data_IF_130373512749
#
_entry.id   IF_130373512749
#
_cell.length_a   1.000
_cell.length_b   1.000
_cell.length_c   1.000
_cell.angle_alpha   90.00
_cell.angle_beta   90.00
_cell.angle_gamma   90.00
#
_symmetry.space_group_name_H-M   'P 1'
#
loop_
_entity.id
_entity.type
_entity.pdbx_description
1 polymer ?
#
# COMPACT_ATOMS: atom_id res chain seq x y z
N UNK A 1 -38.98 34.34 -29.27
CA UNK A 1 -38.12 35.27 -28.25
C UNK A 1 -38.49 36.29 -27.92
N UNK A 2 -39.51 37.49 -28.44
CA UNK A 2 -39.89 38.24 -28.72
C UNK A 2 -40.26 38.19 -27.20
N UNK A 3 -41.63 37.55 -26.80
CA UNK A 3 -42.46 37.15 -26.10
C UNK A 3 -41.32 37.02 -24.39
N UNK A 4 -40.48 36.41 -24.36
CA UNK A 4 -39.90 35.74 -23.65
C UNK A 4 -38.61 36.69 -23.29
N UNK A 5 -38.67 37.60 -23.95
CA UNK A 5 -37.55 39.06 -23.65
C UNK A 5 -38.19 40.18 -22.70
N UNK A 6 -39.69 40.05 -23.52
CA UNK A 6 -40.54 41.19 -23.31
C UNK A 6 -41.21 40.89 -21.58
N UNK A 7 -41.31 39.53 -21.43
CA UNK A 7 -41.23 38.95 -20.02
C UNK A 7 -40.53 38.93 -18.91
N UNK A 8 -39.44 38.68 -19.52
CA UNK A 8 -37.82 39.05 -18.50
C UNK A 8 -37.83 40.88 -18.27
N UNK A 9 -38.34 41.40 -19.02
CA UNK A 9 -37.91 42.78 -18.97
C UNK A 9 -39.33 43.45 -17.35
N UNK A 10 -40.33 42.96 -17.92
CA UNK A 10 -41.65 43.05 -16.98
C UNK A 10 -41.08 42.41 -15.80
N UNK A 11 -40.67 41.75 -15.69
CA UNK A 11 -40.14 40.82 -13.96
C UNK A 11 -39.07 40.86 -13.63
N UNK A 12 -38.56 41.33 -14.33
CA UNK A 12 -36.58 41.83 -13.85
C UNK A 12 -36.42 41.39 -12.61
N UNK A 13 -37.00 42.23 -11.52
CA UNK A 13 -36.72 42.18 -10.10
C UNK A 13 -36.83 40.24 -9.35
N UNK A 14 -37.87 40.25 -9.74
CA UNK A 14 -38.20 38.73 -9.57
C UNK A 14 -37.51 37.79 -10.43
N UNK A 15 -37.05 38.03 -11.40
CA UNK A 15 -36.43 36.99 -12.26
C UNK A 15 -35.11 36.90 -11.38
N UNK A 16 -33.97 37.98 -10.93
CA UNK A 16 -32.94 38.54 -10.39
C UNK A 16 -33.08 37.44 -8.60
N UNK A 17 -34.31 37.71 -8.64
CA UNK A 17 -34.21 37.00 -6.38
C UNK A 17 -34.40 35.44 -6.85
N UNK A 18 -35.07 35.10 -8.15
CA UNK A 18 -35.28 33.78 -8.73
C UNK A 18 -33.59 32.95 -8.96
N UNK A 19 -33.08 33.49 -9.90
CA UNK A 19 -31.82 33.27 -10.19
C UNK A 19 -31.06 33.24 -9.29
N UNK A 20 -30.91 34.36 -8.01
CA UNK A 20 -30.37 34.51 -7.00
C UNK A 20 -30.20 32.96 -6.29
N UNK A 21 -31.64 32.99 -5.84
CA UNK A 21 -32.33 31.66 -4.95
C UNK A 21 -31.89 30.14 -5.71
N UNK A 22 -31.43 30.27 -6.97
CA UNK A 22 -31.51 28.78 -7.87
C UNK A 22 -30.01 29.10 -7.64
N UNK A 23 -28.99 29.79 -7.54
CA UNK A 23 -27.85 29.72 -7.40
C UNK A 23 -27.02 29.77 -5.89
N UNK A 24 -27.84 30.04 -5.32
CA UNK A 24 -27.65 30.04 -3.85
C UNK A 24 -27.58 28.55 -3.49
N UNK A 25 -29.46 28.10 -3.85
CA UNK A 25 -29.55 26.65 -3.71
C UNK A 25 -27.95 25.44 -4.47
N UNK A 26 -28.01 25.96 -5.14
CA UNK A 26 -26.51 25.27 -5.97
C UNK A 26 -25.37 24.83 -4.80
N UNK A 27 -25.22 26.55 -4.14
CA UNK A 27 -23.72 26.81 -3.63
C UNK A 27 -23.90 25.77 -2.15
N UNK A 28 -25.41 25.87 -1.89
CA UNK A 28 -25.36 24.95 -0.77
C UNK A 28 -25.28 23.53 -0.96
N UNK A 29 -25.17 22.79 -2.01
CA UNK A 29 -25.13 21.52 -3.00
C UNK A 29 -23.44 21.23 -2.81
N UNK A 30 -22.54 22.30 -2.62
CA UNK A 30 -21.02 22.12 -2.57
C UNK A 30 -20.66 21.27 -1.67
N UNK A 31 -20.84 21.10 -0.04
CA UNK A 31 -20.76 20.59 0.30
C UNK A 31 -20.76 18.65 0.48
N UNK A 32 -21.82 18.51 -0.41
CA UNK A 32 -22.40 17.49 -0.73
C UNK A 32 -21.34 16.76 -2.04
N UNK A 33 -20.56 17.62 -2.87
CA UNK A 33 -19.82 17.36 -3.77
C UNK A 33 -18.68 16.47 -3.42
N UNK A 34 -18.72 14.88 -3.77
CA UNK A 34 -18.01 13.72 -3.67
C UNK A 34 -17.44 13.81 -5.09
N UNK A 35 -16.11 14.06 -4.97
CA UNK A 35 -14.85 13.77 -5.81
C UNK A 35 -14.39 12.41 -6.11
N UNK A 36 -15.19 11.53 -6.96
CA UNK A 36 -14.79 10.16 -7.09
C UNK A 36 -13.09 10.40 -7.91
N UNK A 37 -12.13 10.10 -7.52
CA UNK A 37 -11.22 10.17 -8.06
C UNK A 37 -10.30 9.05 -8.06
N UNK A 38 -11.23 7.68 -7.98
CA UNK A 38 -10.94 6.21 -8.44
C UNK A 38 -10.83 6.24 -10.28
N UNK A 39 -9.84 6.10 -10.72
CA UNK A 39 -9.32 5.96 -12.19
C UNK A 39 -10.02 5.00 -12.69
N UNK A 40 -10.78 3.92 -12.43
CA UNK A 40 -11.44 2.98 -12.87
C UNK A 40 -12.78 3.11 -13.00
N UNK A 41 -13.36 4.38 -12.40
CA UNK A 41 -14.52 4.80 -12.96
C UNK A 41 -14.79 5.78 -13.58
N UNK A 42 -13.38 6.28 -14.08
CA UNK A 42 -13.57 7.07 -15.41
C UNK A 42 -13.13 6.00 -17.27
N UNK A 43 -12.96 5.04 -16.57
CA UNK A 43 -13.15 4.04 -17.43
C UNK A 43 -14.48 3.76 -17.75
N UNK A 44 -14.76 3.95 -19.20
CA UNK A 44 -16.33 3.19 -19.63
C UNK A 44 -16.69 1.85 -19.17
N UNK A 45 -17.89 2.14 -18.79
CA UNK A 45 -18.65 0.42 -18.66
C UNK A 45 -18.59 -0.83 -19.03
N UNK A 46 -18.00 -1.59 -19.26
CA UNK A 46 -18.08 -2.03 -20.24
C UNK A 46 -18.25 -3.22 -19.39
N UNK A 47 -19.43 -4.39 -20.14
CA UNK A 47 -19.77 -5.66 -19.45
C UNK A 47 -18.53 -6.60 -19.24
N UNK A 48 -17.86 -6.67 -20.09
CA UNK A 48 -16.60 -7.72 -20.15
C UNK A 48 -15.53 -7.64 -18.89
N UNK A 49 -15.53 -5.99 -18.75
CA UNK A 49 -14.69 -5.82 -17.94
C UNK A 49 -15.43 -5.44 -16.26
N UNK A 50 -16.58 -5.89 -16.54
CA UNK A 50 -17.16 -6.04 -14.76
C UNK A 50 -17.22 -7.46 -14.82
N UNK A 51 -17.35 -8.69 -15.82
CA UNK A 51 -17.27 -10.00 -15.67
C UNK A 51 -16.28 -10.37 -15.22
N UNK A 52 -15.35 -9.72 -15.50
CA UNK A 52 -13.63 -10.13 -15.27
C UNK A 52 -12.68 -9.73 -14.09
N UNK A 53 -13.77 -8.75 -13.47
CA UNK A 53 -13.40 -7.94 -12.45
C UNK A 53 -14.13 -8.98 -11.18
N UNK A 54 -14.98 -8.83 -11.55
CA UNK A 54 -15.90 -10.27 -10.62
C UNK A 54 -15.15 -11.70 -10.31
N UNK A 55 -15.10 -11.70 -11.80
CA UNK A 55 -13.90 -13.39 -11.52
C UNK A 55 -12.70 -13.24 -11.10
N UNK A 56 -11.95 -12.50 -11.28
CA UNK A 56 -10.40 -12.51 -10.72
C UNK A 56 -10.50 -12.20 -9.55
N UNK A 57 -11.29 -10.48 -9.02
CA UNK A 57 -11.55 -10.19 -7.29
C UNK A 57 -12.44 -10.95 -6.70
N UNK A 58 -13.70 -11.23 -6.91
CA UNK A 58 -14.72 -11.74 -6.51
C UNK A 58 -15.30 -10.96 -5.96
N UNK A 59 -15.87 -10.64 -4.74
CA UNK A 59 -16.29 -9.71 -3.56
C UNK A 59 -15.13 -8.83 -2.92
N UNK A 60 -13.90 -9.21 -3.01
CA UNK A 60 -13.21 -8.46 -2.79
C UNK A 60 -13.14 -6.60 -3.25
N UNK A 61 -12.48 -5.78 -2.58
CA UNK A 61 -12.80 -4.45 -3.14
C UNK A 61 -11.35 -4.10 -3.44
N UNK A 62 -11.54 -3.24 -4.21
CA UNK A 62 -10.64 -2.33 -5.25
C UNK A 62 -8.60 -2.43 -4.71
N UNK A 63 -9.08 -2.90 -3.42
CA UNK A 63 -7.73 -2.56 -2.91
C UNK A 63 -6.90 -4.09 -2.86
N UNK A 64 -5.81 -4.15 -3.10
CA UNK A 64 -5.24 -5.58 -3.23
C UNK A 64 -4.93 -5.92 -1.47
N UNK A 65 -5.40 -6.81 -0.86
CA UNK A 65 -5.24 -7.05 0.59
C UNK A 65 -4.01 -7.78 0.92
N UNK A 66 -2.82 -7.36 0.76
CA UNK A 66 -1.74 -7.60 1.14
C UNK A 66 -1.01 -6.40 0.84
N UNK A 67 -0.04 -6.51 1.94
CA UNK A 67 1.21 -5.08 1.61
C UNK A 67 2.38 -5.31 1.64
N UNK A 68 2.83 -4.79 0.99
CA UNK A 68 4.05 -4.98 0.27
C UNK A 68 4.72 -3.58 0.23
N UNK A 69 6.18 -3.85 0.68
CA UNK A 69 7.09 -2.45 0.77
C UNK A 69 8.44 -3.04 0.60
N UNK A 70 9.22 -2.08 0.02
CA UNK A 70 10.11 -2.03 -0.46
C UNK A 70 11.76 -1.37 0.17
N UNK A 71 12.76 -1.62 0.63
CA UNK A 71 13.44 -0.56 1.60
C UNK A 71 14.87 -1.00 0.70
N UNK A 72 14.73 0.50 0.15
CA UNK A 72 16.42 0.52 -1.17
C UNK A 72 17.23 1.75 -0.39
N UNK A 73 18.11 1.52 -0.69
CA UNK A 73 19.28 2.31 -0.51
C UNK A 73 21.16 1.52 -0.27
N UNK A 74 21.84 2.80 -0.51
CA UNK A 74 22.85 1.99 -0.26
C UNK A 74 23.62 1.43 1.06
N UNK A 75 23.09 1.66 1.87
CA UNK A 75 23.73 1.48 3.51
C UNK A 75 22.09 0.77 4.08
N UNK A 76 21.71 -0.27 3.42
CA UNK A 76 20.20 -1.30 3.59
C UNK A 76 20.93 -2.37 4.24
N UNK A 77 22.09 -2.41 4.39
CA UNK A 77 22.75 -3.61 5.35
C UNK A 77 23.60 -3.42 6.81
N UNK A 78 23.69 -2.15 6.54
CA UNK A 78 24.02 -1.49 7.59
C UNK A 78 23.18 -1.80 9.16
N UNK A 79 23.65 -1.78 10.06
CA UNK A 79 23.32 -2.54 11.67
C UNK A 79 22.14 -1.24 11.85
N UNK A 80 22.34 -0.06 11.88
CA UNK A 80 21.66 1.53 11.70
C UNK A 80 20.15 1.28 11.35
N UNK A 81 20.23 0.90 9.70
CA UNK A 81 19.45 0.78 9.12
C UNK A 81 18.83 -0.67 9.21
N UNK A 82 19.54 -2.01 9.57
CA UNK A 82 18.76 -2.83 10.00
C UNK A 82 17.39 -2.89 11.13
N UNK A 83 18.38 -2.08 12.45
CA UNK A 83 17.67 -1.64 13.31
C UNK A 83 16.10 -0.62 13.00
N UNK A 84 16.26 -0.19 12.43
CA UNK A 84 15.22 1.24 12.23
C UNK A 84 14.20 -0.07 10.95
N UNK A 85 14.75 -0.69 9.92
CA UNK A 85 13.60 -1.88 10.11
C UNK A 85 12.97 -2.50 10.60
N UNK A 86 13.74 -2.73 11.44
CA UNK A 86 13.51 -3.68 12.74
C UNK A 86 12.30 -3.24 13.63
N UNK A 87 12.19 -1.87 13.69
CA UNK A 87 11.38 -0.74 14.58
C UNK A 87 10.09 -0.51 13.83
N UNK A 88 10.28 -0.45 12.74
CA UNK A 88 9.12 -0.53 11.65
C UNK A 88 7.88 -1.99 11.78
N UNK A 89 8.86 -3.08 11.54
CA UNK A 89 8.44 -4.28 11.23
C UNK A 89 7.33 -4.58 12.82
N UNK A 90 8.01 -3.92 14.33
CA UNK A 90 7.46 -4.30 15.35
C UNK A 90 6.32 -3.36 15.38
N UNK A 91 6.25 -2.22 14.52
CA UNK A 91 5.04 -1.03 14.71
C UNK A 91 3.98 -1.74 13.60
N UNK A 92 4.23 -2.96 12.53
CA UNK A 92 3.20 -3.16 11.68
C UNK A 92 2.98 -4.74 12.75
N UNK A 93 3.43 -5.46 13.51
CA UNK A 93 3.20 -6.40 14.29
C UNK A 93 2.16 -6.07 15.18
N UNK A 94 2.45 -5.02 15.45
CA UNK A 94 0.96 -4.39 16.70
C UNK A 94 -0.31 -4.30 16.06
N UNK A 95 -0.59 -4.50 14.57
CA UNK A 95 -2.39 -4.24 14.20
C UNK A 95 -2.49 -5.78 13.84
N UNK A 96 -3.72 -6.05 14.43
CA UNK A 96 -4.35 -7.48 14.26
C UNK A 96 -4.93 -7.44 12.83
N UNK A 97 -4.83 -6.56 11.62
CA UNK A 97 -5.26 -6.14 10.78
C UNK A 97 -4.05 -7.25 9.74
N UNK A 98 -3.05 -6.97 10.28
CA UNK A 98 -1.90 -7.55 9.82
C UNK A 98 -1.88 -9.28 10.15
N UNK A 99 -1.09 -9.98 9.44
CA UNK A 99 -1.57 -11.59 9.51
C UNK A 99 0.27 -12.01 9.45
N UNK A 100 0.27 -13.41 8.44
CA UNK A 100 1.60 -13.80 8.21
C UNK A 100 2.32 -12.56 7.75
N UNK A 101 3.24 -12.87 7.80
CA UNK A 101 4.31 -11.67 7.48
C UNK A 101 5.41 -12.59 6.48
N UNK A 102 6.57 -12.38 5.29
CA UNK A 102 7.13 -12.43 4.94
C UNK A 102 8.48 -11.32 5.06
N UNK A 103 9.50 -11.61 5.80
CA UNK A 103 10.78 -10.99 6.79
C UNK A 103 11.50 -12.11 5.96
N UNK A 104 12.95 -11.05 4.89
CA UNK A 104 14.05 -11.20 4.93
C UNK A 104 14.97 -11.46 6.24
N UNK A 105 14.44 -11.20 7.57
CA UNK A 105 14.93 -11.06 8.80
C UNK A 105 14.50 -12.84 9.58
N UNK A 106 13.46 -13.46 8.58
CA UNK A 106 12.99 -14.72 9.57
C UNK A 106 13.16 -15.93 8.45
N UNK A 107 13.55 -15.31 7.14
CA UNK A 107 13.89 -16.41 6.04
C UNK A 107 14.45 -17.51 6.56
N UNK A 108 14.72 -18.79 5.74
CA UNK A 108 15.70 -19.98 6.10
C UNK A 108 16.08 -20.69 4.76
N UNK A 109 17.25 -20.39 4.45
CA UNK A 109 17.60 -20.98 2.85
C UNK A 109 18.00 -22.24 3.12
N UNK A 110 18.36 -23.15 2.45
CA UNK A 110 18.81 -24.57 2.25
C UNK A 110 20.09 -24.70 1.58
N UNK A 111 21.26 -25.25 2.05
CA UNK A 111 22.36 -25.36 1.60
C UNK A 111 22.78 -26.69 2.06
N UNK A 112 23.58 -27.15 0.77
CA UNK A 112 24.39 -28.45 0.99
C UNK A 112 25.52 -28.35 1.51
N UNK A 113 25.65 -28.92 3.00
CA UNK A 113 26.78 -29.33 3.72
C UNK A 113 27.45 -30.91 3.31
N UNK A 114 27.69 -31.17 2.45
CA UNK A 114 28.75 -32.33 2.03
C UNK A 114 27.60 -33.16 1.78
N UNK A 115 27.32 -33.88 2.29
CA UNK A 115 26.05 -35.25 1.44
C UNK A 115 24.76 -35.13 1.94
N UNK A 116 24.80 -34.02 2.79
CA UNK A 116 23.21 -33.75 3.13
C UNK A 116 22.87 -32.15 3.33
N UNK A 117 21.52 -32.09 3.23
CA UNK A 117 20.83 -30.33 2.94
C UNK A 117 20.91 -30.27 4.19
N UNK A 118 21.25 -28.84 4.94
CA UNK A 118 21.07 -28.14 5.67
C UNK A 118 20.22 -27.07 5.87
N UNK A 119 19.25 -26.71 6.48
CA UNK A 119 18.71 -25.25 7.01
C UNK A 119 19.65 -24.53 7.72
N UNK A 120 19.89 -22.95 7.03
CA UNK A 120 20.72 -22.06 7.62
C UNK A 120 19.32 -20.61 8.12
N UNK A 121 19.08 -20.02 8.88
CA UNK A 121 18.49 -18.91 8.63
C UNK A 121 19.14 -17.72 7.96
N UNK A 122 19.00 -16.91 7.49
CA UNK A 122 19.47 -15.71 6.81
C UNK A 122 20.16 -14.99 7.57
N UNK A 123 19.77 -14.71 9.04
CA UNK A 123 20.22 -13.70 9.96
C UNK A 123 20.30 -15.19 11.02
N UNK A 124 21.51 -14.66 12.21
CA UNK A 124 21.89 -14.79 13.58
C UNK A 124 21.34 -13.92 14.53
N UNK A 125 20.54 -12.98 14.35
CA UNK A 125 19.94 -11.84 14.70
C UNK A 125 19.27 -12.56 16.15
N UNK A 126 18.83 -12.25 17.15
CA UNK A 126 17.51 -12.69 18.22
C UNK A 126 16.34 -11.17 17.82
N UNK A 127 15.32 -11.51 17.59
CA UNK A 127 14.50 -10.37 17.53
C UNK A 127 14.39 -9.66 18.34
N UNK A 128 14.42 -7.90 19.07
CA UNK A 128 14.14 -7.18 20.36
C UNK A 128 15.35 -7.48 20.51
N UNK A 129 16.63 -7.45 19.90
CA UNK A 129 18.25 -6.81 20.57
C UNK A 129 18.67 -6.36 19.68
N UNK A 130 19.87 -5.36 20.02
CA UNK A 130 20.65 -4.71 19.42
C UNK A 130 21.31 -5.29 18.14
N UNK A 131 21.28 -5.27 16.53
CA UNK A 131 21.83 -5.23 16.14
C UNK A 131 23.99 -5.19 16.10
N UNK A 132 24.03 -6.74 16.09
CA UNK A 132 26.20 -6.29 15.61
C UNK A 132 26.23 -5.69 14.47
N UNK A 133 27.35 -5.14 14.39
CA UNK A 133 27.94 -5.32 12.77
C UNK A 133 28.32 -6.97 11.73
N UNK A 134 29.06 -7.66 13.00
CA UNK A 134 28.45 -9.42 12.22
C UNK A 134 27.49 -9.81 12.33
N UNK A 135 26.14 -9.52 12.71
CA UNK A 135 25.25 -9.72 12.62
C UNK A 135 24.42 -9.32 11.46
N UNK A 136 24.42 -8.07 10.72
CA UNK A 136 24.39 -7.94 10.17
C UNK A 136 25.12 -8.02 8.82
N UNK A 137 26.95 -8.59 9.07
CA UNK A 137 27.51 -8.45 7.70
C UNK A 137 27.53 -10.05 7.07
N UNK A 138 26.84 -10.80 8.43
CA UNK A 138 26.21 -11.92 8.20
C UNK A 138 25.04 -12.23 7.45
N UNK A 139 24.35 -11.27 7.54
CA UNK A 139 22.67 -11.57 7.21
C UNK A 139 23.14 -11.23 5.24
N UNK A 140 23.49 -9.79 5.57
CA UNK A 140 24.28 -9.65 4.06
C UNK A 140 24.56 -10.38 3.37
N UNK A 141 26.19 -11.12 3.70
CA UNK A 141 26.40 -12.38 2.99
C UNK A 141 25.50 -13.34 2.76
N UNK A 142 24.67 -13.88 3.53
CA UNK A 142 23.83 -14.89 3.67
C UNK A 142 22.61 -14.75 2.29
N UNK A 143 21.84 -13.33 2.67
CA UNK A 143 21.26 -12.72 1.39
C UNK A 143 21.61 -12.55 0.19
N UNK A 144 22.39 -12.24 0.00
CA UNK A 144 23.21 -11.90 -1.33
C UNK A 144 24.24 -13.29 -1.93
N UNK A 145 24.49 -14.28 -1.10
CA UNK A 145 24.96 -15.75 -1.86
C UNK A 145 23.57 -16.64 -2.21
N UNK A 146 22.78 -16.78 -1.55
CA UNK A 146 21.34 -17.52 -1.60
C UNK A 146 20.51 -17.27 -3.09
N UNK A 147 20.24 -17.97 -3.87
CA UNK A 147 20.04 -18.14 -4.70
C UNK A 147 18.60 -17.62 -5.11
N UNK A 148 18.01 -18.25 -4.32
CA UNK A 148 16.78 -18.23 -3.87
C UNK A 148 15.89 -16.34 -3.37
N UNK A 149 17.16 -16.04 -2.21
CA UNK A 149 16.77 -15.15 -1.48
C UNK A 149 17.18 -14.01 -2.22
N UNK A 150 18.30 -14.15 -3.38
CA UNK A 150 18.14 -13.21 -4.66
C UNK A 150 17.54 -13.01 -5.41
N UNK A 151 16.48 -11.95 -5.65
CA UNK A 151 15.19 -11.92 -6.75
C UNK A 151 13.69 -12.37 -5.63
N UNK A 152 13.92 -12.92 -4.78
CA UNK A 152 12.09 -13.15 -4.08
C UNK A 152 12.72 -11.81 -2.98
N UNK A 153 13.96 -12.53 -2.15
CA UNK A 153 13.63 -11.15 -0.95
C UNK A 153 14.62 -9.81 -1.09
N UNK A 154 16.20 -9.90 -1.83
CA UNK A 154 16.34 -8.85 -2.05
C UNK A 154 16.52 -8.95 -3.75
N UNK A 155 16.63 -7.40 -4.21
CA UNK A 155 16.74 -7.01 -5.51
C UNK A 155 18.19 -7.69 -6.17
N UNK A 156 18.22 -8.31 -7.18
CA UNK A 156 19.04 -8.58 -8.15
C UNK A 156 20.67 -7.97 -7.91
N UNK A 157 20.26 -6.75 -7.64
CA UNK A 157 21.69 -5.94 -6.94
C UNK A 157 21.92 -5.51 -6.21
N UNK A 158 21.06 -6.41 -5.40
CA UNK A 158 21.57 -6.85 -3.75
C UNK A 158 21.47 -5.32 -2.95
N UNK A 159 20.69 -4.19 -3.40
CA UNK A 159 20.48 -2.85 -2.78
C UNK A 159 18.85 -2.58 -2.31
N UNK A 160 18.38 -3.60 -2.53
CA UNK A 160 16.81 -2.99 -2.00
C UNK A 160 16.56 -4.73 -1.17
N UNK A 161 15.63 -4.47 0.16
CA UNK A 161 15.28 -5.64 0.40
C UNK A 161 13.25 -5.80 0.41
N UNK A 162 12.60 -6.57 0.17
CA UNK A 162 11.28 -7.13 0.23
C UNK A 162 10.83 -7.59 1.50
N UNK A 163 9.50 -6.67 1.87
CA UNK A 163 8.71 -7.41 3.18
C UNK A 163 7.50 -7.36 2.70
N UNK A 164 6.54 -8.81 3.31
CA UNK A 164 5.42 -8.69 2.87
C UNK A 164 4.50 -9.00 4.06
N UNK A 165 3.04 -8.09 4.32
CA UNK A 165 2.05 -8.49 4.90
C UNK A 165 0.87 -9.22 4.65
N UNK A 166 0.58 -10.35 4.64
CA UNK A 166 -0.99 -11.04 4.39
C UNK A 166 -1.53 -9.95 4.91
N UNK A 167 -2.88 -9.25 4.41
CA UNK A 167 -4.12 -8.17 4.99
C UNK A 167 -5.11 -9.03 5.32
N UNK A 168 -6.15 -8.65 6.36
CA UNK A 168 -7.41 -9.43 6.62
C UNK A 168 -8.20 -8.85 5.98
N UNK A 169 -9.42 -9.12 5.10
CA UNK A 169 -9.91 -8.50 4.48
C UNK A 169 -10.70 -7.28 5.56
N UNK A 170 -10.61 -6.43 4.86
CA UNK A 170 -11.16 -4.93 5.75
C UNK A 170 -12.18 -4.24 5.44
N UNK A 171 -12.38 -4.35 4.63
CA UNK A 171 -13.71 -4.40 3.57
C UNK A 171 -13.34 -2.73 3.48
N UNK A 172 -15.01 -2.01 3.55
CA UNK A 172 -14.60 -0.64 3.69
C UNK A 172 -12.98 0.21 4.03
N UNK A 173 -12.90 -0.12 5.20
CA UNK A 173 -12.07 0.40 6.06
C UNK A 173 -10.52 0.21 5.51
N UNK A 174 -10.24 -0.72 4.23
CA UNK A 174 -8.90 -0.77 3.78
C UNK A 174 -8.11 -0.28 3.35
N UNK A 175 -9.07 0.98 2.30
CA UNK A 175 -7.92 2.41 2.14
C UNK A 175 -7.21 3.53 3.82
N UNK A 176 -8.41 3.56 4.58
CA UNK A 176 -7.93 4.50 5.37
C UNK A 176 -6.47 3.59 6.18
N UNK A 177 -6.53 2.09 6.06
CA UNK A 177 -6.05 0.93 6.79
C UNK A 177 -3.87 1.57 5.88
N UNK A 178 -4.62 0.96 4.89
CA UNK A 178 -3.36 0.91 4.08
C UNK A 178 -2.66 2.67 3.89
N UNK A 179 -3.59 3.49 4.08
CA UNK A 179 -2.58 4.84 4.56
C UNK A 179 -2.39 5.52 5.48
N UNK A 180 -2.49 4.51 6.92
CA UNK A 180 -2.01 4.64 7.89
C UNK A 180 -0.69 3.71 8.09
N UNK A 181 -0.80 2.24 7.70
CA UNK A 181 0.09 1.42 7.30
C UNK A 181 1.69 1.97 7.03
N UNK A 182 1.14 3.04 5.43
CA UNK A 182 2.15 3.91 4.68
C UNK A 182 2.68 4.90 5.46
N UNK A 183 2.06 4.98 6.31
CA UNK A 183 2.90 6.20 7.24
C UNK A 183 4.18 6.17 7.83
N UNK A 184 3.69 4.66 8.89
CA UNK A 184 4.69 4.17 9.41
C UNK A 184 5.97 3.74 7.98
N UNK A 185 5.53 3.46 7.24
CA UNK A 185 6.81 2.63 6.03
C UNK A 185 7.94 4.03 5.69
N UNK A 186 6.93 5.06 5.83
CA UNK A 186 7.89 6.42 5.40
C UNK A 186 8.74 7.23 5.99
N UNK A 187 8.32 6.97 7.40
CA UNK A 187 9.24 7.49 8.53
C UNK A 187 10.59 7.09 8.47
#
# INVERSE_FOLDING_TARGET
MEHVIAFVEKHNKFILILIFLITLFFALLIPQLELNSEYITLLPPDPKHEALKAEIMGDRLEYPGDLYFMVEGPKIFEKETLQAIEEVLAQLDAFDELGESLSPFEFVTVQKKGTRLATLPTTTHKKGTVWTKEEADTFKERVLQDEISRGLLTSPEGDALLFFYATKDLGKDQKAKNEEFSRIIRT
#
